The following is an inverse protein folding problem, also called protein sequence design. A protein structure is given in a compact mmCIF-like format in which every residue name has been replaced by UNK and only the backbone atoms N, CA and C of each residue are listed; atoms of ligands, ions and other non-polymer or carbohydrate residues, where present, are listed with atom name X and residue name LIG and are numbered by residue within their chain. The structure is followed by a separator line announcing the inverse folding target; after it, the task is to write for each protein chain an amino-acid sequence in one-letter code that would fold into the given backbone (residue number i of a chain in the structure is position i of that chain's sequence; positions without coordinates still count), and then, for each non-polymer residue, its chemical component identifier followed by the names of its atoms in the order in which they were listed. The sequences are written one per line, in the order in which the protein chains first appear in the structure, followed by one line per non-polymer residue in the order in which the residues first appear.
data_IF_739303391711
#
_entry.id   IF_739303391711
#
_cell.length_a   1.000
_cell.length_b   1.000
_cell.length_c   1.000
_cell.angle_alpha   90.00
_cell.angle_beta   90.00
_cell.angle_gamma   90.00
#
_symmetry.space_group_name_H-M   'P 1'
#
loop_
_entity.id
_entity.type
_entity.pdbx_description
1 polymer ?
#
# COMPACT_ATOMS: atom_id res chain seq x y z
N UNK A 1 7.87 22.77 -37.88
CA UNK A 1 7.63 23.83 -36.81
C UNK A 1 7.54 23.38 -35.50
N UNK A 2 8.24 22.98 -34.92
CA UNK A 2 8.15 22.88 -33.50
C UNK A 2 8.48 24.34 -32.85
N UNK A 3 7.48 24.85 -31.90
CA UNK A 3 7.66 25.70 -31.04
C UNK A 3 5.74 25.82 -30.66
N UNK A 4 5.48 24.98 -30.24
CA UNK A 4 4.67 25.24 -29.72
C UNK A 4 4.07 25.51 -28.10
N UNK A 5 4.28 26.87 -27.64
CA UNK A 5 4.79 27.45 -26.37
C UNK A 5 4.22 27.26 -25.10
N UNK A 6 4.58 26.25 -24.33
CA UNK A 6 3.68 26.47 -22.96
C UNK A 6 4.17 27.46 -22.25
N UNK A 7 3.19 28.29 -21.93
CA UNK A 7 3.10 29.18 -21.11
C UNK A 7 3.04 28.41 -19.96
N UNK A 8 3.61 28.65 -19.50
CA UNK A 8 4.36 28.45 -17.70
C UNK A 8 2.87 29.43 -17.14
N UNK A 9 2.23 28.27 -16.31
CA UNK A 9 1.06 29.28 -15.63
C UNK A 9 1.40 30.42 -14.31
N UNK A 10 0.65 31.27 -14.75
CA UNK A 10 1.11 32.10 -13.88
C UNK A 10 1.52 31.78 -12.56
N UNK A 11 2.23 32.15 -11.35
CA UNK A 11 2.46 32.43 -10.08
C UNK A 11 1.14 31.66 -9.22
N UNK A 12 0.51 30.70 -8.92
CA UNK A 12 -0.16 30.43 -8.12
C UNK A 12 0.24 31.47 -6.90
N UNK A 13 -1.06 31.83 -6.29
CA UNK A 13 -1.14 32.69 -4.55
C UNK A 13 -0.51 31.43 -3.63
N UNK A 14 0.59 31.94 -2.53
CA UNK A 14 1.15 30.75 -2.06
C UNK A 14 -0.33 30.82 -0.99
N UNK A 15 -1.30 29.82 -0.73
CA UNK A 15 -1.98 29.48 0.12
C UNK A 15 -0.89 29.31 1.35
N UNK A 16 -1.16 29.97 2.26
CA UNK A 16 -0.42 28.93 3.41
C UNK A 16 -0.84 27.51 3.81
N UNK A 17 -0.16 26.87 3.32
CA UNK A 17 -0.39 25.45 3.58
C UNK A 17 -0.32 25.63 5.23
N UNK A 18 -1.10 26.16 6.38
CA UNK A 18 -1.09 25.27 7.49
C UNK A 18 -0.45 23.81 7.33
N UNK A 19 0.83 23.85 7.36
CA UNK A 19 1.56 22.38 7.89
C UNK A 19 0.98 21.71 8.67
N UNK A 20 -0.34 20.88 8.59
CA UNK A 20 -0.68 20.48 10.19
C UNK A 20 0.14 19.48 10.35
N UNK A 21 1.10 19.85 11.03
CA UNK A 21 2.14 18.90 11.68
C UNK A 21 1.38 17.44 12.49
N UNK A 22 1.74 16.56 12.28
CA UNK A 22 1.39 15.09 12.90
C UNK A 22 2.38 15.49 14.20
N UNK A 23 2.11 15.63 15.23
CA UNK A 23 3.65 15.72 15.76
C UNK A 23 3.29 14.53 16.97
N UNK A 24 1.91 13.92 17.46
CA UNK A 24 1.70 12.87 18.35
C UNK A 24 0.66 12.01 17.87
N UNK A 25 1.01 10.65 17.89
CA UNK A 25 -0.06 9.26 17.62
C UNK A 25 -0.05 8.53 18.81
N UNK A 26 -1.25 7.90 18.77
CA UNK A 26 -1.55 6.55 19.58
C UNK A 26 -0.33 5.51 19.14
N UNK A 27 -0.25 4.78 19.56
CA UNK A 27 1.00 3.97 19.83
C UNK A 27 -0.26 2.54 19.37
N UNK A 28 -0.22 1.83 17.98
CA UNK A 28 -0.73 0.89 17.44
C UNK A 28 -0.66 -0.34 18.99
N UNK A 29 -1.83 -0.40 18.99
CA UNK A 29 -2.25 -2.08 19.85
C UNK A 29 -2.10 -3.38 19.25
N UNK A 30 -1.63 -4.52 19.77
CA UNK A 30 -1.96 -5.36 19.51
C UNK A 30 -2.74 -5.80 18.54
N UNK A 31 -3.81 -5.64 19.50
CA UNK A 31 -5.20 -5.92 18.77
C UNK A 31 -5.50 -4.73 17.48
N UNK A 32 -4.86 -4.11 17.24
CA UNK A 32 -5.58 -3.17 16.02
C UNK A 32 -4.78 -4.00 15.27
N UNK A 33 -3.21 -4.69 15.41
CA UNK A 33 -2.56 -5.42 14.24
C UNK A 33 -3.04 -6.71 13.94
N UNK A 34 -3.82 -7.30 14.88
CA UNK A 34 -5.05 -8.25 15.01
C UNK A 34 -5.92 -8.13 14.03
N UNK A 35 -6.87 -7.07 14.29
CA UNK A 35 -8.25 -6.64 13.32
C UNK A 35 -7.31 -6.10 12.11
N UNK A 36 -6.25 -5.46 12.05
CA UNK A 36 -5.90 -5.34 10.34
C UNK A 36 -5.62 -6.32 9.90
N UNK A 37 -5.04 -7.37 10.16
CA UNK A 37 -4.60 -8.85 9.95
C UNK A 37 -5.90 -9.84 9.26
N UNK A 38 -7.00 -9.84 10.27
CA UNK A 38 -8.12 -10.14 9.69
C UNK A 38 -9.07 -9.70 8.59
N UNK A 39 -9.17 -8.78 8.59
CA UNK A 39 -9.86 -7.45 7.82
C UNK A 39 -8.98 -8.25 5.92
N UNK A 40 -7.94 -7.93 6.14
CA UNK A 40 -7.09 -8.46 4.64
C UNK A 40 -7.45 -9.34 4.34
N UNK A 41 -7.31 -9.30 2.79
CA UNK A 41 -8.01 -10.86 1.91
C UNK A 41 -6.23 -11.48 2.42
N UNK A 42 -6.51 -12.47 2.18
CA UNK A 42 -5.46 -13.82 2.45
C UNK A 42 -4.71 -13.63 0.59
N UNK A 43 -4.62 -12.66 0.26
CA UNK A 43 -4.04 -12.88 -1.06
C UNK A 43 -2.64 -12.91 -0.87
N UNK A 44 -1.66 -13.54 -1.38
CA UNK A 44 -0.47 -13.91 -1.66
C UNK A 44 0.27 -12.87 -2.83
N UNK A 45 1.05 -12.12 -2.33
CA UNK A 45 2.07 -11.60 -3.33
C UNK A 45 3.64 -12.30 -4.12
N UNK A 46 4.26 -12.40 -4.85
CA UNK A 46 5.00 -13.15 -5.42
C UNK A 46 6.00 -12.31 -4.92
N UNK A 47 6.01 -11.65 -4.01
CA UNK A 47 7.07 -10.89 -3.49
C UNK A 47 7.02 -11.04 -1.86
N UNK A 48 6.15 -11.89 -1.44
CA UNK A 48 5.85 -12.63 -0.16
C UNK A 48 6.97 -13.69 0.03
N UNK A 49 7.67 -13.51 1.47
CA UNK A 49 8.80 -14.98 1.53
C UNK A 49 8.06 -16.06 1.80
N UNK A 50 6.62 -15.60 2.08
CA UNK A 50 6.04 -17.26 2.32
C UNK A 50 4.36 -16.55 2.11
N UNK A 51 3.75 -17.54 1.84
CA UNK A 51 1.90 -17.67 1.98
C UNK A 51 1.42 -16.56 3.04
N UNK A 52 0.54 -15.97 2.90
CA UNK A 52 -0.21 -14.94 3.39
C UNK A 52 -0.77 -15.77 4.49
N UNK A 53 -1.42 -16.85 4.41
CA UNK A 53 -2.09 -17.79 5.43
C UNK A 53 -1.15 -18.90 6.26
N UNK A 54 -0.17 -18.51 6.42
CA UNK A 54 0.96 -18.76 6.98
C UNK A 54 1.12 -17.72 8.71
N UNK A 55 1.31 -16.23 7.70
CA UNK A 55 1.74 -14.75 8.47
C UNK A 55 0.35 -14.86 9.25
N UNK A 56 -0.87 -15.21 8.87
CA UNK A 56 -2.22 -15.49 9.66
C UNK A 56 -2.38 -16.73 10.40
N UNK A 57 -1.59 -17.78 10.25
CA UNK A 57 -1.64 -18.78 11.32
C UNK A 57 -0.77 -18.74 11.88
N UNK A 58 0.69 -17.70 11.82
CA UNK A 58 1.58 -17.66 13.41
C UNK A 58 1.15 -16.26 14.03
N UNK A 59 0.18 -15.87 13.86
CA UNK A 59 -0.82 -14.35 14.43
C UNK A 59 0.31 -14.25 15.85
N UNK A 60 0.34 -15.00 16.86
CA UNK A 60 0.68 -14.89 17.86
C UNK A 60 2.26 -14.26 18.21
N UNK A 61 3.10 -14.76 17.36
CA UNK A 61 4.17 -14.84 16.81
C UNK A 61 4.45 -13.03 16.18
N UNK A 62 3.24 -13.05 15.28
CA UNK A 62 3.56 -11.86 14.12
C UNK A 62 3.14 -10.71 14.32
N UNK A 63 2.20 -10.90 15.49
CA UNK A 63 1.49 -9.42 15.60
C UNK A 63 2.42 -8.32 16.59
N UNK A 64 3.57 -8.60 17.33
CA UNK A 64 4.55 -7.61 17.80
C UNK A 64 5.62 -7.37 17.15
N UNK A 65 5.99 -7.86 15.92
CA UNK A 65 7.12 -7.47 15.42
C UNK A 65 6.50 -6.71 14.04
N UNK A 66 5.33 -7.02 13.20
CA UNK A 66 4.12 -5.96 13.14
C UNK A 66 3.83 -4.62 13.43
N UNK A 67 3.33 -4.61 14.55
CA UNK A 67 3.38 -3.78 15.75
C UNK A 67 4.47 -2.54 15.79
N UNK A 68 5.72 -3.26 16.00
CA UNK A 68 6.73 -2.67 15.90
C UNK A 68 7.16 -2.01 14.68
N UNK A 69 7.35 -2.78 13.64
CA UNK A 69 7.47 -1.84 12.60
C UNK A 69 6.02 -0.79 12.40
N UNK A 70 4.60 -0.73 12.40
CA UNK A 70 4.12 0.23 12.13
C UNK A 70 4.52 1.24 13.17
N UNK A 71 4.23 1.03 13.98
CA UNK A 71 4.93 2.07 15.04
C UNK A 71 6.29 3.09 14.52
N UNK A 72 7.33 2.46 14.39
CA UNK A 72 8.29 2.61 13.55
C UNK A 72 8.24 3.80 12.50
N UNK A 73 7.18 2.79 11.37
CA UNK A 73 6.86 3.75 10.09
C UNK A 73 6.13 5.31 10.50
N UNK A 74 5.31 4.84 11.38
CA UNK A 74 4.44 6.42 12.01
C UNK A 74 5.42 7.22 12.85
N UNK A 75 6.27 6.28 13.79
CA UNK A 75 7.25 7.80 13.88
C UNK A 75 8.51 8.61 13.18
N UNK A 76 8.69 7.38 12.45
CA UNK A 76 10.05 7.69 11.54
C UNK A 76 9.55 8.62 10.23
N UNK A 77 7.76 8.78 9.92
CA UNK A 77 7.49 9.05 8.79
C UNK A 77 8.12 7.64 7.06
N UNK A 78 8.64 7.07 7.62
CA UNK A 78 9.58 6.15 7.07
C UNK A 78 8.60 4.45 6.33
N UNK A 79 8.35 4.04 5.14
CA UNK A 79 7.75 3.44 5.21
C UNK A 79 8.50 2.19 4.43
N UNK A 80 8.92 1.02 4.62
CA UNK A 80 10.12 0.43 3.91
C UNK A 80 9.47 0.09 2.50
N UNK A 81 10.80 0.52 1.59
CA UNK A 81 10.36 0.03 0.57
C UNK A 81 9.45 -1.38 -0.03
N UNK A 82 10.82 -2.63 0.76
CA UNK A 82 10.30 -3.89 0.28
C UNK A 82 8.87 -4.33 0.61
N UNK A 83 8.24 -3.28 1.41
CA UNK A 83 6.59 -3.43 2.11
C UNK A 83 5.58 -2.45 0.80
N UNK A 84 6.04 -1.53 0.08
CA UNK A 84 5.45 -0.93 -0.85
C UNK A 84 5.61 -1.30 -2.20
N UNK A 85 6.58 -1.91 -2.39
CA UNK A 85 6.78 -2.58 -3.74
C UNK A 85 5.47 -3.85 -4.15
N UNK A 86 4.85 -3.26 -5.08
CA UNK A 86 3.69 -4.20 -5.69
C UNK A 86 4.07 -4.59 -6.73
N UNK A 87 3.31 -6.39 -7.37
CA UNK A 87 3.73 -6.71 -8.60
C UNK A 87 2.14 -6.03 -9.00
N UNK A 88 2.68 -5.55 -10.62
CA UNK A 88 1.17 -4.96 -11.24
C UNK A 88 0.33 -6.62 -12.04
N UNK A 89 -0.88 -7.29 -11.67
CA UNK A 89 -1.19 -8.46 -12.21
C UNK A 89 -2.73 -7.59 -13.35
N UNK A 90 -2.18 -8.02 -14.21
CA UNK A 90 -3.91 -7.45 -15.65
C UNK A 90 -4.28 -8.70 -15.09
N UNK A 91 -5.72 -8.26 -15.04
CA UNK A 91 -7.13 -8.70 -14.69
C UNK A 91 -7.95 -7.93 -15.28
N UNK A 92 -8.94 -9.44 -15.88
CA UNK A 92 -9.82 -8.83 -16.80
C UNK A 92 -10.99 -7.88 -16.50
N UNK A 93 -11.75 -7.00 -16.96
CA UNK A 93 -12.67 -5.93 -16.02
C UNK A 93 -13.99 -7.03 -15.63
N UNK A 94 -14.22 -8.02 -16.44
CA UNK A 94 -15.60 -8.67 -16.31
C UNK A 94 -14.74 -10.05 -16.45
N UNK A 95 -15.71 -11.13 -15.82
CA UNK A 95 -15.26 -12.53 -16.44
C UNK A 95 -15.57 -13.25 -17.60
N UNK A 96 -16.70 -12.61 -18.10
CA UNK A 96 -17.35 -13.00 -19.90
C UNK A 96 -16.46 -12.09 -20.56
N UNK A 97 -15.47 -11.10 -20.57
CA UNK A 97 -14.99 -10.92 -21.62
C UNK A 97 -13.86 -11.23 -22.54
N UNK A 98 -13.52 -10.84 -23.46
CA UNK A 98 -12.27 -11.60 -24.72
C UNK A 98 -11.19 -11.35 -23.74
N UNK A 99 -10.53 -12.66 -23.71
CA UNK A 99 -8.53 -12.49 -23.22
C UNK A 99 -7.63 -12.10 -24.51
N UNK A 100 -7.93 -11.92 -25.67
CA UNK A 100 -7.55 -11.90 -26.61
C UNK A 100 -7.60 -10.33 -26.71
N UNK A 101 -8.12 -9.45 -26.39
CA UNK A 101 -8.66 -8.24 -26.20
C UNK A 101 -8.16 -7.53 -25.17
N UNK A 102 -7.04 -6.55 -24.92
CA UNK A 102 -6.02 -6.23 -24.29
C UNK A 102 -6.93 -5.07 -23.18
N UNK A 103 -7.65 -4.47 -24.02
CA UNK A 103 -8.12 -3.44 -23.46
C UNK A 103 -9.19 -3.94 -22.62
N UNK A 104 -9.61 -5.29 -22.80
CA UNK A 104 -10.22 -5.98 -21.39
C UNK A 104 -10.17 -6.40 -20.09
N UNK A 105 -8.63 -5.64 -20.05
CA UNK A 105 -7.53 -5.82 -18.99
C UNK A 105 -7.74 -4.52 -17.62
N UNK A 106 -7.80 -4.60 -16.50
CA UNK A 106 -7.19 -3.53 -15.68
C UNK A 106 -6.21 -4.10 -15.11
N UNK A 107 -5.18 -2.97 -14.66
CA UNK A 107 -4.09 -3.34 -13.67
C UNK A 107 -4.63 -3.59 -12.17
N UNK A 108 -3.79 -4.25 -11.81
CA UNK A 108 -4.30 -4.32 -10.08
C UNK A 108 -2.76 -4.28 -9.41
N UNK A 109 -2.95 -3.61 -8.57
CA UNK A 109 -1.28 -3.85 -7.41
C UNK A 109 -1.59 -4.66 -6.80
N UNK A 110 -0.47 -6.07 -6.61
CA UNK A 110 -0.79 -6.93 -5.38
C UNK A 110 0.52 -6.67 -4.57
N UNK A 111 0.28 -6.21 -3.16
CA UNK A 111 1.41 -6.03 -2.56
C UNK A 111 1.11 -6.96 -1.35
N UNK A 112 2.42 -7.06 -0.72
CA UNK A 112 2.98 -8.19 -0.21
C UNK A 112 1.45 -7.92 0.88
N UNK A 113 1.60 -9.18 1.74
CA UNK A 113 0.52 -9.21 2.72
C UNK A 113 0.83 -8.40 4.02
N UNK A 114 2.72 -8.50 4.55
CA UNK A 114 2.73 -7.64 5.18
C UNK A 114 2.93 -5.99 5.08
N UNK A 115 2.77 -5.52 3.61
CA UNK A 115 3.11 -4.49 3.33
C UNK A 115 1.42 -3.63 3.55
N UNK A 116 0.16 -5.24 3.00
CA UNK A 116 -1.12 -4.31 2.92
C UNK A 116 -1.98 -3.91 4.94
N UNK A 117 -0.52 -5.16 5.69
CA UNK A 117 -1.15 -4.79 6.72
C UNK A 117 -1.38 -3.78 7.85
N UNK A 118 0.29 -2.74 7.56
CA UNK A 118 1.61 -1.94 7.90
C UNK A 118 0.79 -0.46 7.20
N UNK A 119 0.58 -0.55 6.29
CA UNK A 119 -0.69 0.20 5.69
C UNK A 119 -1.87 0.88 5.83
#
# INVERSE_FOLDING_TARGET
DLDSIWKVPAEMPRASLNRIFWDEFELVTPEEVDKAMGAMSASTCLLDPCPSWLVSASREVTRGWLQVITNASLSEGFFPLSLKEAVVRPLLKKPSLDPAILNNYRPVSNLPFVGKVVE
#
